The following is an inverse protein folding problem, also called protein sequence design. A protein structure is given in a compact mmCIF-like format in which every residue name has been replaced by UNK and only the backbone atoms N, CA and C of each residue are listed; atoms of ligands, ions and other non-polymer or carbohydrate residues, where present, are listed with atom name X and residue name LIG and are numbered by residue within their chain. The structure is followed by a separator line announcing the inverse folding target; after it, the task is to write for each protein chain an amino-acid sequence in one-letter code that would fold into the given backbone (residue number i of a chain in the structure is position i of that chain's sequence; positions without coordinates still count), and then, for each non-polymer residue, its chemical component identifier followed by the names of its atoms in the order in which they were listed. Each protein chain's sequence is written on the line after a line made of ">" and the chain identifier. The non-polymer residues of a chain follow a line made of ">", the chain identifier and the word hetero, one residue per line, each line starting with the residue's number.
data_IF_209140162344
#
_entry.id   IF_209140162344
#
_cell.length_a   1.000
_cell.length_b   1.000
_cell.length_c   1.000
_cell.angle_alpha   90.00
_cell.angle_beta   90.00
_cell.angle_gamma   90.00
#
_symmetry.space_group_name_H-M   'P 1'
#
loop_
_entity.id
_entity.type
_entity.pdbx_description
1 polymer ?
#
# COMPACT_ATOMS: atom_id res chain seq x y z
N UNK A 1 3.98 3.29 14.10
CA UNK A 1 3.51 4.76 13.80
C UNK A 1 4.83 5.07 12.67
N UNK A 2 6.01 5.19 13.11
CA UNK A 2 6.95 5.46 12.93
C UNK A 2 7.50 5.20 10.93
N UNK A 3 7.81 3.78 11.18
CA UNK A 3 8.52 2.91 10.18
C UNK A 3 6.99 3.02 8.76
N UNK A 4 5.78 3.05 9.57
CA UNK A 4 4.31 3.79 8.50
C UNK A 4 4.86 4.52 7.65
N UNK A 5 4.70 5.66 8.66
CA UNK A 5 5.30 7.11 8.06
C UNK A 5 5.44 7.45 7.26
N UNK A 6 7.48 6.69 7.71
CA UNK A 6 8.35 6.69 6.68
C UNK A 6 8.49 6.35 5.53
N UNK A 7 7.62 5.39 4.97
CA UNK A 7 6.69 5.03 4.03
C UNK A 7 5.84 5.61 3.42
N UNK A 8 5.48 7.00 3.57
CA UNK A 8 4.10 7.74 3.20
C UNK A 8 3.24 7.37 4.34
N UNK A 9 2.80 6.27 4.55
CA UNK A 9 1.45 5.70 5.42
C UNK A 9 0.13 6.05 4.75
N UNK A 10 -0.25 5.35 3.76
CA UNK A 10 -1.59 5.00 3.18
C UNK A 10 -2.72 5.00 4.23
N UNK A 11 -3.16 5.42 5.13
CA UNK A 11 -4.43 5.34 5.91
C UNK A 11 -5.82 4.56 5.24
N UNK A 12 -6.21 4.33 6.32
CA UNK A 12 -8.04 3.74 6.02
C UNK A 12 -8.64 5.08 5.27
N UNK A 13 -8.33 5.93 5.67
CA UNK A 13 -9.17 7.52 5.54
C UNK A 13 -8.52 8.39 4.98
N UNK A 14 -7.28 7.83 3.79
CA UNK A 14 -6.68 8.33 3.13
C UNK A 14 -7.29 9.60 2.10
N UNK A 15 -8.24 8.86 1.24
CA UNK A 15 -8.98 9.89 0.57
C UNK A 15 -9.54 11.14 1.47
N UNK A 16 -10.22 10.91 2.50
CA UNK A 16 -10.53 11.97 3.42
C UNK A 16 -9.33 12.99 3.78
N UNK A 17 -7.92 12.32 4.14
CA UNK A 17 -7.04 13.53 4.67
C UNK A 17 -5.45 13.24 3.90
N UNK A 18 -5.63 12.40 2.97
CA UNK A 18 -3.87 12.47 2.69
C UNK A 18 -3.13 10.99 2.97
N UNK A 19 -1.90 11.33 2.79
CA UNK A 19 -0.60 10.55 3.40
C UNK A 19 -0.33 10.72 4.66
N UNK A 20 0.03 10.08 5.95
CA UNK A 20 0.40 10.30 6.97
C UNK A 20 1.71 10.98 6.66
N UNK A 21 2.35 11.14 6.04
CA UNK A 21 3.72 11.75 6.15
C UNK A 21 3.22 13.48 4.97
N UNK A 22 1.84 13.51 5.20
CA UNK A 22 1.70 15.06 4.73
C UNK A 22 1.39 16.12 5.45
N UNK A 23 0.90 15.29 7.19
CA UNK A 23 0.72 15.73 8.05
C UNK A 23 2.00 16.00 9.12
N UNK A 24 3.18 16.04 8.87
CA UNK A 24 4.51 15.57 9.46
C UNK A 24 4.63 16.67 9.74
N UNK A 25 5.41 17.43 11.16
CA UNK A 25 5.90 18.72 11.26
C UNK A 25 7.48 18.76 11.28
N UNK A 26 7.78 17.80 11.54
CA UNK A 26 8.94 17.27 12.16
C UNK A 26 9.27 16.12 12.63
N UNK A 27 10.78 15.60 12.79
CA UNK A 27 11.48 14.31 13.24
C UNK A 27 12.38 15.10 13.94
N UNK A 28 13.01 14.00 14.98
CA UNK A 28 13.87 13.78 15.74
C UNK A 28 14.82 12.71 14.81
N UNK A 29 15.62 12.64 14.17
CA UNK A 29 16.54 11.52 13.85
C UNK A 29 18.15 11.38 14.11
N UNK A 30 18.43 10.20 14.53
CA UNK A 30 20.23 9.79 14.58
C UNK A 30 20.30 9.37 13.00
N UNK A 31 21.28 10.33 12.92
CA UNK A 31 21.90 9.67 11.14
C UNK A 31 23.30 8.97 11.78
N UNK A 32 23.72 7.76 10.56
CA UNK A 32 25.03 7.04 10.49
C UNK A 32 26.08 7.55 11.01
N UNK A 33 26.45 9.51 11.38
CA UNK A 33 27.62 9.76 12.11
C UNK A 33 27.55 10.07 13.61
N UNK A 34 26.03 9.01 13.84
CA UNK A 34 25.73 9.41 15.58
C UNK A 34 25.31 10.65 16.00
N UNK A 35 25.18 11.40 14.96
CA UNK A 35 24.54 12.38 15.30
C UNK A 35 22.72 12.62 15.35
N UNK A 36 22.19 13.39 16.56
CA UNK A 36 21.04 13.57 16.48
C UNK A 36 20.22 14.95 15.35
N UNK A 37 20.05 14.66 14.77
CA UNK A 37 19.27 16.13 13.91
C UNK A 37 17.88 16.19 14.15
N UNK A 38 17.35 17.33 14.24
CA UNK A 38 15.82 17.84 13.98
C UNK A 38 15.99 18.07 12.30
N UNK A 39 15.15 17.41 11.70
CA UNK A 39 14.12 17.39 10.53
C UNK A 39 13.05 18.23 10.84
N UNK A 40 12.88 19.70 9.51
CA UNK A 40 11.57 20.24 9.40
C UNK A 40 11.69 20.62 8.15
N UNK A 41 10.76 21.40 7.70
CA UNK A 41 10.80 22.46 6.41
C UNK A 41 11.92 23.43 5.67
N UNK A 42 11.77 23.46 7.13
CA UNK A 42 13.19 25.20 6.82
C UNK A 42 14.40 24.15 7.76
N UNK A 43 14.88 23.38 8.45
CA UNK A 43 16.27 22.82 9.08
C UNK A 43 15.99 21.23 8.84
N UNK A 44 17.24 21.24 8.03
CA UNK A 44 17.87 20.07 7.16
C UNK A 44 16.59 19.47 5.96
N UNK A 45 16.25 20.29 5.24
CA UNK A 45 14.57 20.23 4.10
C UNK A 45 15.05 18.94 3.31
N UNK A 46 16.21 18.45 3.01
CA UNK A 46 16.63 17.51 2.37
C UNK A 46 16.29 16.00 3.17
N UNK A 47 16.63 16.13 4.48
CA UNK A 47 16.57 15.08 5.28
C UNK A 47 14.91 15.30 5.58
N UNK A 48 14.54 15.77 5.65
CA UNK A 48 12.72 16.08 5.94
C UNK A 48 11.89 15.63 5.05
N UNK A 49 12.54 15.90 3.72
CA UNK A 49 11.86 15.24 2.44
C UNK A 49 12.27 14.33 1.94
N UNK A 50 12.91 13.30 2.49
CA UNK A 50 13.51 11.66 2.57
C UNK A 50 13.20 10.96 3.38
N UNK A 51 12.72 11.67 4.64
CA UNK A 51 11.81 11.02 6.14
C UNK A 51 9.96 10.68 5.53
N UNK A 52 9.65 11.63 4.23
CA UNK A 52 8.41 11.87 4.03
C UNK A 52 8.12 10.94 2.64
N UNK A 53 8.83 9.30 2.90
CA UNK A 53 8.50 8.30 1.23
C UNK A 53 9.77 8.08 1.14
N UNK A 54 10.63 8.13 1.92
CA UNK A 54 11.99 7.84 1.27
C UNK A 54 12.08 6.58 2.36
N UNK A 55 11.57 6.30 3.09
CA UNK A 55 11.55 4.88 4.25
C UNK A 55 13.00 5.45 5.21
N UNK A 56 13.31 4.20 6.13
CA UNK A 56 14.76 4.20 6.73
C UNK A 56 16.06 4.50 6.40
N UNK A 57 16.48 5.21 5.06
CA UNK A 57 17.41 5.17 4.14
C UNK A 57 18.54 6.31 4.84
N UNK A 58 18.22 7.17 5.66
CA UNK A 58 18.94 8.57 5.90
C UNK A 58 18.93 8.26 7.12
N UNK A 59 18.58 7.92 8.30
CA UNK A 59 18.70 7.61 9.94
C UNK A 59 17.52 6.63 10.23
N UNK A 60 17.44 6.63 11.72
CA UNK A 60 16.63 6.47 12.64
C UNK A 60 15.98 7.24 13.36
N UNK A 61 14.88 7.37 13.31
CA UNK A 61 13.90 8.78 13.68
C UNK A 61 13.72 7.86 15.22
N UNK A 62 13.44 8.81 16.11
CA UNK A 62 13.93 8.63 17.54
C UNK A 62 12.20 8.90 17.76
N UNK A 63 11.40 10.37 17.36
CA UNK A 63 10.76 11.15 17.43
C UNK A 63 10.00 11.86 16.32
N UNK A 64 8.59 11.92 16.04
CA UNK A 64 8.05 12.82 14.56
C UNK A 64 6.99 13.70 15.64
N UNK A 65 6.69 14.79 14.93
CA UNK A 65 5.67 15.39 15.49
C UNK A 65 4.50 15.88 14.42
N UNK A 66 3.24 15.21 14.29
CA UNK A 66 2.23 15.72 13.30
C UNK A 66 0.60 15.83 13.80
N UNK A 67 0.11 16.54 12.64
CA UNK A 67 -1.48 17.00 13.02
C UNK A 67 -2.38 16.11 13.57
N UNK A 68 -3.03 16.11 14.64
CA UNK A 68 -4.22 15.35 14.48
C UNK A 68 -5.57 15.37 13.64
N UNK A 69 -6.74 14.60 13.68
CA UNK A 69 -8.21 15.23 13.12
C UNK A 69 -9.32 15.22 14.16
N UNK A 70 -10.02 16.01 14.26
CA UNK A 70 -11.04 16.27 15.01
C UNK A 70 -12.07 15.30 14.22
N UNK A 71 -11.86 14.49 14.90
CA UNK A 71 -12.90 12.97 14.48
C UNK A 71 -13.13 12.18 15.50
N UNK A 72 -14.31 12.37 15.76
CA UNK A 72 -15.05 11.19 17.05
C UNK A 72 -15.44 10.04 16.78
N UNK A 73 -16.39 9.93 14.99
CA UNK A 73 -16.71 8.81 14.57
C UNK A 73 -16.45 8.75 13.45
N UNK A 74 -17.00 7.64 12.57
CA UNK A 74 -16.79 7.40 11.18
C UNK A 74 -18.18 6.22 11.42
N UNK A 75 -18.47 6.32 10.10
CA UNK A 75 -19.55 5.13 9.52
C UNK A 75 -18.75 4.25 8.82
N UNK A 76 -18.49 3.25 9.18
CA UNK A 76 -17.38 1.65 8.68
C UNK A 76 -17.37 0.84 9.06
N UNK A 77 -17.07 -0.41 8.07
CA UNK A 77 -17.62 -1.51 8.26
C UNK A 77 -17.13 -2.44 6.62
N UNK A 78 -17.89 -3.60 6.25
CA UNK A 78 -17.67 -4.29 5.22
C UNK A 78 -19.10 -5.06 5.35
N UNK A 79 -19.69 -4.98 4.24
CA UNK A 79 -20.43 -5.84 3.74
C UNK A 79 -19.99 -6.65 2.69
N UNK A 80 -20.49 -8.14 2.77
CA UNK A 80 -19.68 -9.13 2.56
C UNK A 80 -21.26 -10.10 1.91
N UNK A 81 -20.90 -10.67 0.39
CA UNK A 81 -21.27 -11.18 -0.72
C UNK A 81 -20.72 -12.52 -0.65
N UNK A 82 -21.37 -13.72 -1.11
CA UNK A 82 -21.05 -14.76 -1.66
C UNK A 82 -20.26 -14.91 -3.08
N UNK A 83 -19.15 -15.84 -2.95
CA UNK A 83 -18.25 -15.72 -4.16
C UNK A 83 -18.51 -15.45 -5.63
N UNK A 84 -19.63 -16.18 -5.45
CA UNK A 84 -20.28 -16.37 -6.90
C UNK A 84 -20.69 -15.05 -7.43
N UNK A 85 -21.04 -13.85 -6.52
CA UNK A 85 -21.00 -12.89 -6.93
C UNK A 85 -20.58 -11.57 -6.81
N UNK A 86 -18.99 -12.23 -6.96
CA UNK A 86 -18.13 -11.27 -7.37
C UNK A 86 -17.66 -10.31 -7.74
N UNK A 87 -18.31 -10.99 -9.66
CA UNK A 87 -18.02 -10.24 -11.04
C UNK A 87 -19.30 -8.91 -10.70
N UNK A 88 -20.66 -9.11 -10.17
CA UNK A 88 -21.53 -8.32 -10.28
C UNK A 88 -21.10 -6.87 -8.98
N UNK A 89 -20.67 -7.32 -8.02
CA UNK A 89 -20.54 -6.35 -6.53
C UNK A 89 -18.96 -5.87 -7.64
N UNK A 90 -17.88 -6.37 -7.66
CA UNK A 90 -16.51 -6.23 -8.41
C UNK A 90 -16.99 -4.23 -9.36
N UNK A 91 -18.05 -4.98 -10.60
CA UNK A 91 -19.00 -4.23 -11.37
C UNK A 91 -19.67 -2.92 -10.65
N UNK A 92 -20.37 -3.31 -9.70
CA UNK A 92 -20.97 -2.16 -9.36
C UNK A 92 -20.08 -1.05 -8.08
N UNK A 93 -19.01 -1.16 -7.51
CA UNK A 93 -18.70 -1.27 -6.95
C UNK A 93 -17.34 -0.15 -7.56
N UNK A 94 -16.65 -0.82 -8.62
CA UNK A 94 -15.84 0.32 -9.70
C UNK A 94 -17.00 1.34 -10.33
N UNK A 95 -18.26 1.04 -10.82
CA UNK A 95 -18.93 2.42 -10.98
C UNK A 95 -19.44 3.12 -10.19
N UNK A 96 -19.43 2.43 -8.65
CA UNK A 96 -19.27 3.56 -7.68
C UNK A 96 -18.54 4.55 -7.23
N UNK A 97 -17.18 4.12 -7.31
CA UNK A 97 -16.10 4.66 -6.89
C UNK A 97 -16.04 5.74 -7.70
N UNK A 98 -16.55 6.02 -9.07
CA UNK A 98 -16.26 7.21 -9.55
C UNK A 98 -17.47 8.48 -9.16
N UNK A 99 -18.35 8.50 -8.53
CA UNK A 99 -19.08 9.15 -8.01
C UNK A 99 -18.89 9.34 -6.42
N UNK A 100 -18.12 9.12 -5.91
CA UNK A 100 -17.89 9.27 -4.40
C UNK A 100 -17.27 10.53 -3.99
N UNK A 101 -18.02 11.15 -3.24
CA UNK A 101 -16.76 12.12 -2.57
C UNK A 101 -15.85 11.48 -1.80
N UNK A 102 -14.57 12.89 -1.43
CA UNK A 102 -13.83 12.73 -1.00
C UNK A 102 -13.66 11.91 0.39
N UNK A 103 -14.95 12.21 0.93
CA UNK A 103 -15.26 11.72 2.17
C UNK A 103 -15.24 9.70 2.42
N UNK A 104 -15.45 9.59 1.32
CA UNK A 104 -15.87 8.00 1.23
C UNK A 104 -14.62 7.40 0.89
N UNK A 105 -13.89 6.56 1.71
CA UNK A 105 -13.13 5.53 1.38
C UNK A 105 -13.76 4.15 1.36
N UNK A 106 -12.95 3.57 0.52
CA UNK A 106 -13.69 1.84 0.21
C UNK A 106 -12.35 1.67 -0.42
N UNK A 107 -13.00 -0.43 -0.22
CA UNK A 107 -11.79 -1.08 -0.72
C UNK A 107 -12.98 -2.24 -1.41
N UNK A 108 -12.87 -2.99 -2.58
CA UNK A 108 -13.15 -4.29 -2.80
C UNK A 108 -12.44 -5.15 -2.47
N UNK A 109 -12.61 -6.60 -2.14
CA UNK A 109 -11.55 -7.71 -1.72
C UNK A 109 -12.10 -8.61 -1.76
N UNK A 110 -11.72 -9.77 -2.37
CA UNK A 110 -11.63 -11.43 -2.72
C UNK A 110 -11.17 -11.88 -1.22
N UNK A 111 -11.70 -12.55 -0.61
CA UNK A 111 -11.15 -13.09 0.47
C UNK A 111 -11.68 -14.46 0.71
N UNK A 112 -10.20 -15.70 0.95
CA UNK A 112 -10.57 -16.85 1.08
C UNK A 112 -10.09 -17.35 2.71
N UNK A 113 -11.30 -17.55 3.49
CA UNK A 113 -11.32 -17.64 4.71
C UNK A 113 -10.85 -18.94 4.99
N UNK A 114 -9.82 -19.21 5.65
CA UNK A 114 -9.77 -20.66 6.63
C UNK A 114 -11.16 -20.70 7.54
N UNK A 115 -11.01 -22.44 7.77
CA UNK A 115 -12.21 -23.17 8.92
C UNK A 115 -11.64 -23.05 9.99
N UNK A 116 -11.26 -21.15 10.80
CA UNK A 116 -10.69 -21.44 11.92
C UNK A 116 -11.46 -20.38 13.24
N UNK A 117 -11.54 -20.67 14.44
CA UNK A 117 -12.13 -20.05 15.21
C UNK A 117 -12.17 -18.78 15.71
N UNK A 118 -11.20 -18.62 14.91
CA UNK A 118 -10.93 -16.66 14.79
C UNK A 118 -12.06 -15.98 13.88
N UNK A 119 -12.27 -16.59 13.05
CA UNK A 119 -13.12 -15.62 11.78
C UNK A 119 -14.23 -15.86 12.12
N UNK A 120 -15.25 -15.11 12.40
CA UNK A 120 -16.62 -15.26 12.31
C UNK A 120 -17.58 -16.58 11.75
N UNK A 121 -18.17 -16.92 12.45
CA UNK A 121 -19.10 -17.90 12.34
C UNK A 121 -19.89 -17.80 10.70
N UNK A 122 -20.34 -17.45 10.12
CA UNK A 122 -20.97 -17.37 9.15
C UNK A 122 -19.65 -17.17 7.69
N UNK A 123 -18.93 -16.20 8.44
CA UNK A 123 -17.46 -16.55 6.49
C UNK A 123 -16.76 -17.71 6.87
N UNK A 124 -16.76 -18.32 7.92
CA UNK A 124 -15.47 -19.38 8.02
C UNK A 124 -15.59 -20.13 6.81
N UNK A 125 -14.03 -20.55 6.15
CA UNK A 125 -14.53 -21.92 4.97
C UNK A 125 -14.56 -21.24 3.67
N UNK A 126 -15.33 -19.99 3.67
CA UNK A 126 -15.49 -19.66 2.51
C UNK A 126 -14.98 -18.63 1.61
N UNK A 127 -15.38 -18.77 -0.05
CA UNK A 127 -14.77 -17.29 -0.44
C UNK A 127 -15.67 -16.59 -0.98
N UNK A 128 -15.27 -14.91 0.07
CA UNK A 128 -16.52 -14.21 -0.62
C UNK A 128 -16.02 -12.96 -0.77
N UNK A 129 -17.02 -11.56 -1.42
CA UNK A 129 -16.42 -10.83 -2.19
C UNK A 129 -16.96 -10.08 -1.13
N UNK A 130 -15.99 -8.91 -0.90
CA UNK A 130 -16.50 -7.64 0.36
C UNK A 130 -16.00 -6.07 0.21
N UNK A 131 -17.20 -5.51 0.22
CA UNK A 131 -16.73 -4.00 0.09
C UNK A 131 -17.05 -3.35 1.29
N UNK A 132 -15.28 -3.26 1.73
CA UNK A 132 -15.03 -2.39 3.00
C UNK A 132 -15.00 -0.89 2.88
N UNK A 133 -15.81 -0.13 3.50
CA UNK A 133 -15.88 1.26 3.69
C UNK A 133 -15.59 1.91 4.79
N UNK A 134 -15.02 3.27 4.99
CA UNK A 134 -15.35 4.04 6.11
C UNK A 134 -15.39 5.75 5.71
N UNK A 135 -16.69 6.10 6.18
CA UNK A 135 -16.94 7.99 5.58
C UNK A 135 -17.03 8.66 6.80
N UNK A 136 -16.61 9.76 6.90
CA UNK A 136 -16.55 10.59 7.52
C UNK A 136 -17.19 11.56 7.90
N UNK A 137 -17.94 11.71 6.99
CA UNK A 137 -19.79 12.77 6.91
C UNK A 137 -20.77 12.32 7.77
N UNK A 138 -21.73 12.91 7.35
CA UNK A 138 -23.04 12.08 8.33
C UNK A 138 -23.37 11.47 7.93
N UNK A 139 -23.94 9.97 9.11
CA UNK A 139 -24.32 8.50 8.67
C UNK A 139 -25.33 8.57 7.68
N UNK A 140 -26.75 9.57 8.02
CA UNK A 140 -27.58 8.70 7.21
C UNK A 140 -27.07 9.15 5.61
N UNK A 141 -26.69 10.40 4.97
CA UNK A 141 -25.74 10.09 3.68
C UNK A 141 -24.89 9.03 3.66
N UNK A 142 -23.88 8.66 4.17
CA UNK A 142 -23.23 7.60 4.10
C UNK A 142 -23.97 5.82 3.91
N UNK A 143 -25.05 6.06 4.52
CA UNK A 143 -26.35 4.96 4.28
C UNK A 143 -26.75 4.94 3.00
N UNK A 144 -27.13 6.44 2.65
CA UNK A 144 -27.78 6.70 1.32
C UNK A 144 -26.64 6.26 0.06
N UNK A 145 -25.52 6.46 0.62
CA UNK A 145 -24.43 6.43 -0.31
C UNK A 145 -24.36 4.96 -0.81
N UNK A 146 -24.23 4.41 0.39
CA UNK A 146 -23.83 2.42 0.80
C UNK A 146 -24.74 2.09 -0.26
N UNK A 147 -26.10 2.01 -0.32
CA UNK A 147 -27.39 1.78 -1.14
C UNK A 147 -26.86 0.74 -2.18
N UNK A 148 -26.94 1.38 -3.13
CA UNK A 148 -26.20 0.12 -4.50
C UNK A 148 -25.05 -0.48 -4.25
N UNK A 149 -24.65 -0.64 -3.15
CA UNK A 149 -23.60 -1.90 -2.93
C UNK A 149 -24.17 -2.52 -2.21
N UNK A 150 -25.09 -2.52 -1.17
CA UNK A 150 -25.87 -3.63 -0.76
C UNK A 150 -27.08 -3.80 -1.82
N UNK A 151 -26.88 -3.61 -2.96
CA UNK A 151 -28.11 -3.76 -4.16
C UNK A 151 -27.19 -4.98 -5.01
N UNK A 152 -26.50 -5.34 -5.03
CA UNK A 152 -25.08 -5.53 -6.00
C UNK A 152 -25.66 -6.90 -6.16
N UNK A 153 -25.76 -7.21 -4.78
CA UNK A 153 -26.03 -8.94 -4.67
C UNK A 153 -26.51 -8.83 -3.50
N UNK A 154 -27.47 -10.38 -3.03
CA UNK A 154 -27.77 -10.88 -1.78
C UNK A 154 -26.97 -10.59 -0.74
N UNK A 155 -27.01 -10.00 0.43
CA UNK A 155 -25.87 -9.06 1.36
C UNK A 155 -25.80 -10.80 2.08
N UNK A 156 -24.74 -11.26 2.59
CA UNK A 156 -24.43 -12.59 3.33
C UNK A 156 -24.34 -12.28 4.86
N UNK A 157 -24.04 -11.16 4.71
CA UNK A 157 -22.64 -10.17 6.04
C UNK A 157 -22.89 -8.96 6.06
N UNK A 158 -22.91 -8.03 6.68
CA UNK A 158 -23.21 -6.66 7.02
C UNK A 158 -22.78 -6.57 8.61
N UNK A 159 -21.35 -5.26 8.23
CA UNK A 159 -20.95 -4.95 9.72
C UNK A 159 -20.98 -3.36 10.15
N UNK A 160 -21.47 -2.59 8.61
CA UNK A 160 -21.38 -1.27 8.68
C UNK A 160 -22.15 -0.30 9.53
N UNK A 161 -21.74 -0.02 10.46
CA UNK A 161 -22.03 0.80 11.81
C UNK A 161 -21.52 2.38 12.05
N UNK A 162 -22.24 3.45 12.50
CA UNK A 162 -21.43 4.13 13.21
C UNK A 162 -20.90 3.92 14.52
N UNK A 163 -19.01 4.02 14.49
CA UNK A 163 -18.43 3.90 15.51
C UNK A 163 -17.52 4.62 15.98
N UNK A 164 -17.18 4.62 16.95
CA UNK A 164 -15.95 5.48 17.18
C UNK A 164 -14.51 5.27 16.61
N UNK A 165 -13.83 6.61 16.37
CA UNK A 165 -12.82 6.29 15.48
C UNK A 165 -12.18 5.68 16.14
N UNK A 166 -11.70 5.23 17.24
CA UNK A 166 -10.48 4.33 17.95
C UNK A 166 -10.70 2.55 18.17
N UNK A 167 -11.81 2.46 17.26
CA UNK A 167 -13.01 1.39 16.45
C UNK A 167 -12.21 1.04 15.22
N UNK A 168 -11.19 1.97 14.43
CA UNK A 168 -11.76 1.68 13.26
C UNK A 168 -10.74 0.45 12.19
N UNK A 169 -10.14 -0.70 13.36
CA UNK A 169 -9.43 -2.11 13.32
C UNK A 169 -10.68 -2.84 13.10
N UNK A 170 -11.95 -2.76 13.39
CA UNK A 170 -12.87 -3.75 13.45
C UNK A 170 -13.27 -3.26 11.39
N UNK A 171 -12.98 -2.16 10.90
CA UNK A 171 -13.57 -2.10 9.87
C UNK A 171 -12.93 -3.17 8.59
N UNK A 172 -12.12 -3.58 8.73
CA UNK A 172 -10.79 -4.67 7.96
C UNK A 172 -11.07 -6.22 8.74
N UNK A 173 -11.01 -6.21 10.22
CA UNK A 173 -11.34 -6.95 11.32
C UNK A 173 -9.64 -7.57 10.83
N UNK A 174 -8.56 -6.89 10.66
CA UNK A 174 -7.22 -7.64 10.44
C UNK A 174 -6.90 -8.26 11.58
N UNK A 175 -6.36 -9.49 11.73
CA UNK A 175 -5.38 -10.21 13.33
C UNK A 175 -4.46 -9.00 14.07
N UNK A 176 -4.65 -9.25 15.30
CA UNK A 176 -4.70 -8.67 16.12
C UNK A 176 -2.55 -9.15 16.56
N UNK A 177 -2.71 -10.64 16.21
CA UNK A 177 -1.13 -11.19 16.70
C UNK A 177 -0.77 -11.44 15.23
N UNK A 178 0.72 -11.16 14.83
CA UNK A 178 1.74 -11.21 14.05
C UNK A 178 1.43 -13.00 13.41
N UNK A 179 1.27 -12.70 12.24
CA UNK A 179 1.03 -13.75 11.31
C UNK A 179 2.10 -13.93 10.17
N UNK A 180 2.58 -14.84 9.92
CA UNK A 180 4.14 -15.20 8.67
C UNK A 180 2.98 -15.32 7.63
N UNK A 181 3.16 -13.92 6.90
CA UNK A 181 2.47 -13.59 5.73
C UNK A 181 3.68 -13.15 4.43
N UNK A 182 2.82 -12.93 3.72
CA UNK A 182 3.60 -12.27 2.15
C UNK A 182 2.49 -11.31 1.77
N UNK A 183 3.21 -9.77 2.02
CA UNK A 183 1.94 -8.77 1.26
C UNK A 183 2.62 -8.19 -0.06
N UNK A 184 2.06 -8.27 -0.82
CA UNK A 184 2.38 -7.53 -2.36
C UNK A 184 1.26 -6.11 -2.50
N UNK A 185 1.35 -5.12 -3.26
CA UNK A 185 1.13 -4.39 -3.32
C UNK A 185 1.76 -3.57 -4.69
N UNK A 186 0.77 -3.08 -5.99
CA UNK A 186 1.12 -2.19 -6.87
C UNK A 186 -0.10 -1.16 -7.29
N UNK A 187 0.51 -0.13 -7.88
CA UNK A 187 -0.34 1.11 -7.84
C UNK A 187 -1.24 0.98 -9.28
N UNK A 188 -2.18 1.41 -9.43
CA UNK A 188 -3.30 1.36 -10.62
C UNK A 188 -3.48 2.46 -11.14
N UNK A 189 -3.74 3.10 -12.49
CA UNK A 189 -4.02 4.66 -12.24
C UNK A 189 -5.56 4.65 -13.16
N UNK A 190 -5.92 3.82 -13.28
CA UNK A 190 -7.44 3.57 -13.74
C UNK A 190 -7.98 1.63 -13.36
N UNK A 191 -9.46 1.32 -13.33
CA UNK A 191 -9.86 0.15 -13.69
C UNK A 191 -10.90 0.23 -14.45
N UNK A 192 -10.78 0.30 -15.75
CA UNK A 192 -11.62 -0.03 -17.03
C UNK A 192 -12.14 -1.55 -16.72
N UNK A 193 -12.80 -0.72 -17.36
CA UNK A 193 -14.51 -2.23 -17.39
C UNK A 193 -14.16 -3.41 -17.80
N UNK A 194 -12.37 -3.37 -18.75
CA UNK A 194 -12.24 -4.67 -19.44
C UNK A 194 -11.07 -5.25 -18.23
N UNK A 195 -10.63 -4.62 -17.27
CA UNK A 195 -9.91 -5.19 -16.75
C UNK A 195 -10.63 -5.81 -15.07
N UNK A 196 -11.93 -5.58 -15.11
CA UNK A 196 -12.74 -6.78 -14.37
C UNK A 196 -12.60 -8.08 -14.48
N UNK A 197 -12.99 -8.71 -16.36
CA UNK A 197 -12.92 -9.86 -16.18
C UNK A 197 -11.62 -10.59 -16.04
N UNK A 198 -10.52 -9.81 -16.78
CA UNK A 198 -8.90 -10.10 -16.11
C UNK A 198 -8.60 -10.67 -14.63
N UNK A 199 -9.11 -9.69 -13.94
CA UNK A 199 -8.92 -10.12 -12.39
C UNK A 199 -9.63 -11.01 -12.08
N UNK A 200 -11.01 -11.23 -12.33
CA UNK A 200 -11.47 -12.22 -11.86
C UNK A 200 -11.36 -13.46 -12.37
N UNK A 201 -10.11 -13.73 -13.60
CA UNK A 201 -10.06 -15.14 -13.67
C UNK A 201 -9.09 -15.20 -12.81
N UNK A 202 -8.02 -14.21 -12.39
CA UNK A 202 -6.68 -14.49 -11.55
C UNK A 202 -7.14 -14.61 -10.21
N UNK A 203 -8.11 -14.23 -10.02
CA UNK A 203 -8.46 -13.76 -8.15
C UNK A 203 -9.79 -14.54 -8.06
N UNK A 204 -10.98 -14.32 -8.98
CA UNK A 204 -12.17 -14.60 -8.90
C UNK A 204 -12.68 -16.03 -8.23
N UNK A 205 -13.70 -16.39 -8.71
CA UNK A 205 -13.98 -17.90 -8.78
C UNK A 205 -13.46 -19.08 -9.08
N UNK A 206 -13.08 -18.51 -10.44
CA UNK A 206 -12.35 -19.37 -11.67
C UNK A 206 -10.98 -19.96 -11.13
N UNK A 207 -10.22 -19.20 -10.08
CA UNK A 207 -9.15 -19.64 -9.36
C UNK A 207 -9.23 -20.26 -7.91
N UNK A 208 -9.75 -20.95 -7.85
CA UNK A 208 -10.46 -21.76 -6.37
C UNK A 208 -9.55 -22.12 -5.76
N UNK A 209 -8.08 -22.63 -5.95
CA UNK A 209 -6.93 -22.94 -5.58
C UNK A 209 -5.80 -21.96 -5.60
N UNK A 210 -6.30 -20.32 -5.89
CA UNK A 210 -5.06 -19.36 -5.73
C UNK A 210 -4.74 -19.30 -3.99
N UNK A 211 -3.04 -19.33 -3.71
CA UNK A 211 -2.98 -19.33 -2.31
C UNK A 211 -2.89 -18.08 -1.78
N UNK A 212 -3.71 -17.41 -2.12
CA UNK A 212 -4.21 -15.97 -1.53
C UNK A 212 -4.88 -16.00 -0.60
N UNK A 213 -4.79 -15.67 0.63
CA UNK A 213 -5.78 -15.03 1.67
C UNK A 213 -6.73 -14.02 1.18
N UNK A 214 -6.67 -13.11 0.45
CA UNK A 214 -6.74 -11.83 0.16
C UNK A 214 -6.19 -11.17 -0.78
N UNK A 215 -7.40 -10.59 -2.05
CA UNK A 215 -6.80 -9.94 -2.90
C UNK A 215 -7.76 -8.85 -3.40
N UNK A 216 -7.16 -7.62 -2.62
CA UNK A 216 -7.71 -6.18 -2.48
C UNK A 216 -7.58 -5.53 -3.65
N UNK A 217 -8.31 -4.82 -4.19
CA UNK A 217 -8.50 -2.84 -5.03
C UNK A 217 -9.18 -2.20 -3.88
N UNK A 218 -7.80 -1.35 -3.35
CA UNK A 218 -8.42 -0.16 -2.64
C UNK A 218 -8.32 0.97 -3.49
N UNK A 219 -9.60 2.06 -3.43
CA UNK A 219 -10.07 3.14 -4.58
C UNK A 219 -9.13 3.96 -3.63
N UNK A 220 -8.32 4.73 -4.24
CA UNK A 220 -7.27 5.83 -3.92
C UNK A 220 -7.86 7.16 -4.60
N UNK A 221 -7.07 8.24 -4.91
CA UNK A 221 -7.50 9.71 -5.19
C UNK A 221 -8.33 10.29 -4.34
N UNK A 222 -9.07 11.57 -4.35
CA UNK A 222 -8.99 12.36 -3.09
C UNK A 222 -8.34 13.25 -2.74
N UNK A 223 -7.38 13.50 -1.38
CA UNK A 223 -6.90 13.71 -0.92
C UNK A 223 -5.24 13.50 -1.00
N UNK A 224 -4.95 11.98 -0.98
CA UNK A 224 -4.17 11.18 -1.73
C UNK A 224 -3.63 11.52 -2.98
N UNK A 225 -4.62 12.30 -3.85
CA UNK A 225 -3.64 13.09 -5.17
C UNK A 225 -3.13 14.36 -5.12
N UNK A 226 -3.37 14.95 -3.73
CA UNK A 226 -2.70 16.83 -4.09
C UNK A 226 -1.63 16.34 -4.08
N UNK A 227 -1.01 17.21 -4.35
CA UNK A 227 0.27 17.59 -4.35
C UNK A 227 0.68 18.36 -2.48
N UNK A 228 1.68 17.56 -1.83
CA UNK A 228 1.75 18.14 -0.21
C UNK A 228 2.27 19.53 -0.51
N UNK A 229 1.41 20.39 0.74
CA UNK A 229 2.28 21.68 0.90
C UNK A 229 3.19 21.93 0.93
N UNK A 230 4.41 21.01 1.56
CA UNK A 230 5.86 20.73 1.23
C UNK A 230 6.41 19.51 0.81
N UNK A 231 7.24 19.66 -0.52
CA UNK A 231 7.73 18.45 -0.57
C UNK A 231 8.19 17.57 -0.46
N UNK A 232 7.83 16.31 -0.74
CA UNK A 232 7.64 14.76 -0.38
C UNK A 232 8.83 13.92 -1.64
N UNK A 233 9.20 12.51 -0.91
CA UNK A 233 9.27 11.47 -1.85
C UNK A 233 8.30 10.47 -2.07
N UNK A 234 6.95 10.91 -1.85
CA UNK A 234 5.54 9.93 -2.18
C UNK A 234 5.42 10.33 -3.27
N UNK A 235 5.29 9.08 -4.15
CA UNK A 235 5.84 8.28 -6.07
C UNK A 235 3.65 8.67 -6.39
N UNK A 236 3.79 8.49 -7.30
CA UNK A 236 2.61 7.95 -7.59
C UNK A 236 1.37 8.51 -7.44
N UNK A 237 0.96 10.02 -6.67
CA UNK A 237 -0.47 10.34 -6.01
C UNK A 237 -1.28 10.11 -7.50
N UNK A 238 -1.04 10.37 -8.30
CA UNK A 238 -1.84 10.04 -9.56
C UNK A 238 -2.47 8.87 -9.70
N UNK A 239 -2.36 7.42 -8.85
CA UNK A 239 -2.75 6.52 -8.63
C UNK A 239 -4.55 6.39 -7.92
N UNK A 240 -5.36 5.86 -9.36
CA UNK A 240 -6.51 5.72 -8.56
C UNK A 240 -7.31 4.20 -7.99
N UNK A 241 -6.17 3.10 -8.04
CA UNK A 241 -6.01 2.07 -7.00
C UNK A 241 -4.90 1.70 -6.32
N UNK A 242 -5.27 0.96 -5.79
CA UNK A 242 -4.19 -0.54 -5.08
C UNK A 242 -4.97 -1.26 -5.43
N UNK A 243 -4.03 -2.74 -5.90
CA UNK A 243 -3.53 -3.70 -6.18
C UNK A 243 -3.13 -3.85 -4.57
N UNK A 244 -3.41 -4.97 -3.63
CA UNK A 244 -2.69 -5.69 -2.78
C UNK A 244 -2.90 -6.50 -2.59
N UNK A 245 -2.45 -7.75 -2.33
CA UNK A 245 -2.16 -8.99 -1.71
C UNK A 245 -1.95 -9.53 -0.88
N UNK A 246 -2.20 -10.82 -0.11
CA UNK A 246 -2.18 -11.42 1.40
C UNK A 246 -1.98 -12.98 0.69
N UNK A 247 -0.85 -13.73 1.00
CA UNK A 247 -0.94 -14.78 0.99
C UNK A 247 -0.15 -15.28 3.05
N UNK A 248 -0.72 -16.31 3.19
CA UNK A 248 -0.15 -17.10 4.16
C UNK A 248 0.74 -18.07 4.39
N UNK A 249 1.94 -17.66 5.29
CA UNK A 249 3.70 -18.43 4.95
C UNK A 249 3.30 -19.97 5.99
N UNK A 250 2.97 -20.80 6.15
CA UNK A 250 2.74 -21.64 6.92
C UNK A 250 4.02 -22.61 7.22
N UNK A 251 4.71 -22.40 5.60
CA UNK A 251 5.99 -23.75 5.26
C UNK A 251 6.73 -23.27 3.77
N UNK A 252 7.74 -24.14 3.81
CA UNK A 252 8.53 -23.47 2.43
C UNK A 252 7.49 -23.65 1.27
N UNK A 253 6.73 -24.97 0.94
CA UNK A 253 6.22 -24.92 -0.24
C UNK A 253 4.97 -24.08 -0.14
N UNK A 254 4.39 -23.60 0.56
CA UNK A 254 3.18 -22.17 0.94
C UNK A 254 3.56 -21.51 0.34
N UNK A 255 5.14 -20.88 0.70
CA UNK A 255 5.97 -19.68 0.20
C UNK A 255 6.09 -19.15 -1.16
N UNK A 256 6.64 -20.82 -1.61
CA UNK A 256 6.93 -20.90 -3.22
C UNK A 256 5.52 -20.52 -3.74
N UNK A 257 4.57 -21.29 -3.58
CA UNK A 257 3.33 -20.93 -4.32
C UNK A 257 2.81 -19.76 -4.39
N UNK A 258 2.60 -18.65 -3.02
CA UNK A 258 2.34 -17.43 -2.82
C UNK A 258 2.96 -16.81 -3.53
N UNK A 259 4.66 -16.99 -3.64
CA UNK A 259 5.32 -15.93 -4.48
C UNK A 259 5.14 -16.10 -5.89
N UNK A 260 4.47 -17.64 -6.57
CA UNK A 260 3.98 -17.36 -7.67
C UNK A 260 3.08 -16.50 -8.13
N UNK A 261 1.68 -17.25 -7.10
CA UNK A 261 1.01 -16.45 -7.32
C UNK A 261 0.55 -14.84 -7.22
N UNK A 262 1.84 -14.28 -6.54
CA UNK A 262 2.16 -12.92 -5.99
C UNK A 262 2.72 -12.54 -7.28
N UNK A 263 2.92 -12.87 -8.10
CA UNK A 263 4.08 -12.48 -9.37
C UNK A 263 2.91 -12.61 -10.44
N UNK A 264 2.20 -13.05 -10.58
CA UNK A 264 1.36 -13.90 -11.81
C UNK A 264 0.08 -12.35 -11.78
N UNK A 265 0.37 -12.02 -10.25
CA UNK A 265 -1.12 -10.44 -10.08
C UNK A 265 -0.54 -9.14 -10.34
N UNK A 266 0.89 -9.10 -9.94
CA UNK A 266 1.71 -7.83 -9.49
C UNK A 266 3.22 -7.85 -10.49
N UNK A 267 3.13 -8.84 -11.28
CA UNK A 267 4.97 -9.17 -12.03
C UNK A 267 5.51 -9.94 -11.37
N UNK A 268 6.76 -10.48 -12.01
CA UNK A 268 7.80 -11.14 -10.89
C UNK A 268 7.83 -10.10 -10.06
N UNK A 269 8.38 -11.12 -8.86
CA UNK A 269 9.47 -9.41 -7.87
C UNK A 269 10.41 -10.21 -8.00
N UNK A 270 11.08 -8.47 -8.46
CA UNK A 270 12.44 -8.58 -8.92
C UNK A 270 13.48 -8.41 -8.10
N UNK A 271 14.71 -8.37 -8.24
CA UNK A 271 15.94 -8.05 -7.77
C UNK A 271 15.99 -5.95 -7.16
N UNK A 272 17.16 -6.11 -7.05
CA UNK A 272 17.11 -4.36 -6.71
C UNK A 272 16.81 -3.75 -7.62
N UNK A 273 16.39 -3.85 -8.63
CA UNK A 273 15.95 -2.83 -9.78
C UNK A 273 14.55 -2.40 -9.73
N UNK A 274 13.83 -3.46 -8.94
CA UNK A 274 12.24 -3.66 -8.77
C UNK A 274 11.99 -2.36 -7.36
N UNK A 275 13.28 -3.03 -6.35
CA UNK A 275 13.00 -1.94 -5.49
C UNK A 275 13.29 -0.30 -5.98
N UNK A 276 13.68 -0.15 -7.03
CA UNK A 276 13.87 1.06 -7.39
C UNK A 276 12.36 1.44 -8.24
N UNK A 277 11.81 1.05 -8.80
CA UNK A 277 10.34 0.84 -9.12
C UNK A 277 8.97 1.75 -7.77
N UNK A 278 9.81 1.84 -6.91
CA UNK A 278 9.18 2.26 -5.91
C UNK A 278 9.01 3.61 -5.65
N UNK A 279 9.37 3.93 -6.42
CA UNK A 279 10.27 5.77 -6.70
C UNK A 279 10.16 5.94 -8.26
N UNK A 280 9.86 7.10 -8.99
CA UNK A 280 10.55 7.80 -10.11
C UNK A 280 11.85 7.80 -9.88
N UNK A 281 12.53 7.66 -11.32
CA UNK A 281 13.80 8.26 -11.51
C UNK A 281 14.60 9.21 -10.71
N UNK A 282 13.56 10.40 -11.11
CA UNK A 282 13.43 11.68 -10.39
C UNK A 282 13.70 11.75 -8.88
N UNK A 283 12.72 10.74 -8.14
CA UNK A 283 13.02 10.56 -6.83
C UNK A 283 13.66 9.96 -6.25
N UNK A 284 14.01 8.73 -6.80
CA UNK A 284 15.07 7.56 -6.53
C UNK A 284 16.67 8.88 -6.20
N UNK A 285 17.37 9.21 -7.87
CA UNK A 285 18.10 10.34 -7.76
C UNK A 285 18.69 10.95 -6.68
N UNK A 286 17.25 11.89 -5.94
CA UNK A 286 17.50 12.67 -5.32
C UNK A 286 17.41 12.04 -3.89
N UNK A 287 16.87 10.73 -3.33
CA UNK A 287 17.05 9.99 -2.16
C UNK A 287 18.46 9.37 -2.35
N UNK A 288 18.93 9.17 -3.12
CA UNK A 288 20.39 8.44 -3.15
C UNK A 288 21.87 9.63 -3.12
N UNK A 289 21.16 11.04 -3.66
CA UNK A 289 22.46 12.23 -2.94
C UNK A 289 21.55 12.65 -1.81
N UNK A 290 20.50 12.49 -1.23
CA UNK A 290 20.73 12.60 0.26
C UNK A 290 20.96 11.13 1.14
N UNK A 291 20.68 9.76 0.76
CA UNK A 291 21.43 9.20 0.88
C UNK A 291 23.21 9.38 1.61
N UNK A 292 23.35 9.62 0.33
CA UNK A 292 25.44 9.66 0.16
C UNK A 292 25.76 11.06 0.81
N UNK A 293 24.72 11.93 1.48
CA UNK A 293 25.33 12.92 2.48
C UNK A 293 25.22 12.45 3.87
N UNK A 294 24.17 11.62 4.18
CA UNK A 294 23.63 11.53 5.71
C UNK A 294 24.34 10.23 6.36
N UNK A 295 24.47 9.08 4.80
CA UNK A 295 24.98 7.56 5.26
C UNK A 295 25.58 6.83 3.78
N UNK A 296 26.96 8.05 4.27
CA UNK A 296 27.73 7.29 2.86
C UNK A 296 28.72 6.09 2.95
N UNK A 297 28.53 5.62 3.98
CA UNK A 297 29.20 4.26 4.53
C UNK A 297 28.05 3.26 4.38
N UNK A 298 26.61 3.23 4.02
CA UNK A 298 25.74 2.54 3.77
C UNK A 298 25.43 1.53 4.86
N UNK A 299 25.31 2.35 5.68
CA UNK A 299 24.94 1.49 7.45
C UNK A 299 23.55 0.84 7.22
N UNK A 300 22.84 2.04 6.88
CA UNK A 300 21.63 1.53 6.23
C UNK A 300 21.21 1.43 5.69
N UNK A 301 21.19 -0.39 5.22
CA UNK A 301 21.03 -1.19 3.88
C UNK A 301 19.78 -2.35 4.38
N UNK A 302 19.07 -1.96 5.25
CA UNK A 302 17.80 -3.22 5.12
C UNK A 302 16.52 -2.52 4.46
N UNK A 303 15.89 -3.68 3.89
CA UNK A 303 14.51 -3.27 3.70
C UNK A 303 14.27 -2.54 2.46
N UNK A 304 13.23 -1.34 1.96
CA UNK A 304 13.89 -1.07 0.77
C UNK A 304 14.49 0.39 0.57
N UNK A 305 16.13 -0.22 -0.21
CA UNK A 305 17.03 0.98 -0.03
C UNK A 305 17.27 1.51 -1.52
N UNK A 306 17.71 2.65 -1.11
CA UNK A 306 18.32 3.46 -2.53
C UNK A 306 20.11 3.29 -2.25
N UNK A 307 20.96 3.02 -3.71
CA UNK A 307 22.50 3.06 -3.75
C UNK A 307 22.90 4.41 -3.58
N UNK A 308 23.84 4.40 -2.46
CA UNK A 308 24.38 5.79 -2.52
C UNK A 308 25.77 6.21 -3.77
N UNK A 309 25.17 7.44 -4.13
CA UNK A 309 25.78 7.87 -5.59
C UNK A 309 26.99 7.36 -5.80
N UNK A 310 28.01 7.56 -5.07
CA UNK A 310 29.34 6.79 -5.11
C UNK A 310 29.43 5.38 -6.07
N UNK A 311 28.45 4.16 -5.36
CA UNK A 311 28.38 3.19 -5.99
C UNK A 311 27.80 3.08 -7.12
N UNK A 312 27.25 3.95 -8.32
CA UNK A 312 26.56 4.12 -9.34
C UNK A 312 28.19 4.73 -10.26
N UNK A 313 29.19 5.08 -9.84
CA UNK A 313 29.82 5.35 -10.92
C UNK A 313 31.36 3.81 -11.42
N UNK A 314 31.16 3.03 -10.97
CA UNK A 314 32.12 1.81 -11.19
C UNK A 314 31.24 0.21 -11.77
N UNK A 315 30.63 0.61 -12.93
CA UNK A 315 31.01 -0.36 -14.01
C UNK A 315 31.83 -0.32 -14.54
N UNK A 316 32.94 -1.72 -14.17
CA UNK A 316 34.08 -1.83 -14.85
C UNK A 316 33.62 -1.73 -16.50
N UNK A 317 34.65 -1.05 -16.87
CA UNK A 317 34.85 -0.82 -18.56
C UNK A 317 35.16 -2.21 -18.91
N UNK A 318 34.65 -3.06 -19.77
CA UNK A 318 35.64 -3.89 -20.13
C UNK A 318 36.77 -3.93 -20.26
N UNK A 319 37.85 -4.26 -20.69
CA UNK A 319 38.99 -4.44 -21.41
C UNK A 319 38.91 -4.76 -22.95
N UNK A 320 39.34 -3.18 -23.51
CA UNK A 320 39.36 -3.48 -25.50
C UNK A 320 40.23 -4.30 -25.37
N UNK A 321 39.81 -5.57 -26.57
CA UNK A 321 40.68 -6.62 -26.79
C UNK A 321 41.39 -6.18 -28.30
N UNK A 322 42.98 -6.46 -27.68
CA UNK A 322 43.77 -5.86 -28.68
C UNK A 322 43.87 -6.42 -29.95
N UNK A 323 44.26 -6.24 -31.36
CA UNK A 323 43.91 -6.71 -32.23
C UNK A 323 45.20 -7.86 -32.71
N UNK A 324 44.80 -8.50 -33.05
CA UNK A 324 46.13 -9.65 -33.19
C UNK A 324 46.80 -9.18 -34.44
N UNK A 325 48.01 -9.66 -34.58
CA UNK A 325 49.13 -9.29 -35.98
C UNK A 325 49.31 -10.62 -36.43
N UNK A 326 49.22 -10.27 -38.18
CA UNK A 326 49.13 -11.44 -38.80
C UNK A 326 50.60 -11.62 -38.93
N UNK A 327 50.94 -13.40 -38.89
CA UNK A 327 51.92 -13.98 -38.79
C UNK A 327 52.35 -14.38 -40.22
N UNK A 328 53.46 -13.77 -40.58
CA UNK A 328 53.81 -14.50 -41.75
C UNK A 328 53.81 -15.90 -41.95
#
# INVERSE_FOLDING_TARGET
>A
MVGYTLGGGLPVLGRAYGYAADRVHSFQVVTPDATLRTATADTEPDLFWALRGGKGNVGVVTELAFDLFPLATVLGGGVYFAGEHAEAVLRTWADWTTTLPTQMCSAYTLLRLPPIPQIPEPLRGGFWARVALAWTGDADEGEKLLAPIRAAAPVAFDTVEEMPYAAMDRIYMDPQDPLPAREACSLLRSLPADAVPAFLAHAGPAAPDLPLLLVELRHMGGELSRPASVEDAICARDAGYVLGTVGMLPGPEATAAVEAATATLHGAPGDEKDRARAWTEEVYTRLSRTKSKYDPSNLLRFGHTVAATSSLTTAPSSPSAAPSSPSV
#
